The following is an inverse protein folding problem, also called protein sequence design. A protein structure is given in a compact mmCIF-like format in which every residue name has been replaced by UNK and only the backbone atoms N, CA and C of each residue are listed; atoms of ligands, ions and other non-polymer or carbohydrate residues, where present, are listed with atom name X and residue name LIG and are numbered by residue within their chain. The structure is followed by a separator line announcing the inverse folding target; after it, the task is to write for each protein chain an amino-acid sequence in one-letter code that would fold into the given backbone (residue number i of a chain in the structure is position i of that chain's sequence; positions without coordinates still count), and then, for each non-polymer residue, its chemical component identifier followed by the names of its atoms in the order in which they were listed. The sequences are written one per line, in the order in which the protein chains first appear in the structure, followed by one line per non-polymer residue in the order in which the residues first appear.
data_IF_757543936332
#
_entry.id   IF_757543936332
#
_cell.length_a   1.000
_cell.length_b   1.000
_cell.length_c   1.000
_cell.angle_alpha   90.00
_cell.angle_beta   90.00
_cell.angle_gamma   90.00
#
_symmetry.space_group_name_H-M   'P 1'
#
loop_
_entity.id
_entity.type
_entity.pdbx_description
1 polymer ?
#
# COMPACT_ATOMS: atom_id res chain seq x y z
N UNK A 1 -21.23 4.10 5.98
CA UNK A 1 -20.92 3.03 6.15
C UNK A 1 -20.72 1.88 4.92
N UNK A 2 -19.99 0.71 4.75
CA UNK A 2 -19.75 -0.11 3.84
C UNK A 2 -20.63 -0.75 2.77
N UNK A 3 -20.58 -0.79 1.68
CA UNK A 3 -21.41 -1.99 0.82
C UNK A 3 -21.05 -3.11 1.38
N UNK A 4 -21.98 -4.24 1.35
CA UNK A 4 -21.90 -5.11 2.01
C UNK A 4 -21.10 -6.45 1.14
N UNK A 5 -21.12 -6.11 -0.80
CA UNK A 5 -20.69 -6.79 -1.32
C UNK A 5 -19.12 -6.27 -1.34
N UNK A 6 -18.47 -5.15 -0.93
CA UNK A 6 -17.12 -4.70 -0.34
C UNK A 6 -16.77 -5.22 0.47
N UNK A 7 -17.33 -5.57 1.48
CA UNK A 7 -16.92 -6.41 2.62
C UNK A 7 -16.75 -7.94 2.69
N UNK A 8 -17.55 -8.84 1.91
CA UNK A 8 -17.48 -9.67 1.62
C UNK A 8 -16.40 -10.51 0.35
N UNK A 9 -16.23 -9.13 -0.21
CA UNK A 9 -15.35 -9.32 -1.04
C UNK A 9 -13.25 -9.28 -0.40
N UNK A 10 -13.55 -8.45 0.54
CA UNK A 10 -12.39 -8.47 1.25
C UNK A 10 -12.42 -9.44 1.42
N UNK A 11 -13.18 -9.84 2.73
CA UNK A 11 -13.05 -11.63 3.44
C UNK A 11 -12.72 -12.79 2.64
N UNK A 12 -13.23 -12.71 1.30
CA UNK A 12 -12.78 -13.74 0.68
C UNK A 12 -11.50 -13.69 -0.28
N UNK A 13 -10.61 -12.29 -0.41
CA UNK A 13 -9.48 -12.26 -1.41
C UNK A 13 -8.52 -12.63 -0.54
N UNK A 14 -7.60 -13.49 -1.56
CA UNK A 14 -6.37 -13.94 -1.35
C UNK A 14 -5.35 -12.65 -1.10
N UNK A 15 -5.30 -11.87 -1.54
CA UNK A 15 -4.83 -10.86 -1.54
C UNK A 15 -6.00 -9.61 -1.51
N UNK A 16 -5.61 -8.16 -0.51
CA UNK A 16 -5.82 -7.36 -0.68
C UNK A 16 -4.90 -5.99 -0.94
N UNK A 17 -5.05 -5.24 -1.92
CA UNK A 17 -3.76 -4.66 -2.50
C UNK A 17 -4.28 -3.18 -2.02
N UNK A 18 -4.20 -2.41 -1.15
CA UNK A 18 -3.95 -0.79 -0.85
C UNK A 18 -3.36 0.27 -1.76
N UNK A 19 -3.69 0.23 -3.01
CA UNK A 19 -2.55 0.55 -3.98
C UNK A 19 -3.18 1.12 -4.99
N UNK A 20 -2.56 1.82 -5.57
CA UNK A 20 -1.46 2.81 -5.50
C UNK A 20 -2.33 4.09 -5.87
N UNK A 21 -2.16 5.29 -4.60
CA UNK A 21 -3.31 7.10 -4.69
C UNK A 21 -2.93 7.74 -3.99
N UNK A 22 -3.25 9.13 -4.31
CA UNK A 22 -3.32 10.17 -3.07
C UNK A 22 -3.26 9.40 -1.62
N UNK A 23 -2.60 9.85 -0.95
CA UNK A 23 -2.18 9.23 0.67
C UNK A 23 -3.51 9.56 0.91
N UNK A 24 -3.74 10.95 1.63
CA UNK A 24 -4.29 11.60 1.87
C UNK A 24 -6.01 11.83 1.39
N UNK A 25 -6.12 11.65 -0.06
CA UNK A 25 -7.20 12.00 -0.63
C UNK A 25 -7.66 10.67 -1.10
N UNK A 26 -7.12 9.14 -1.05
CA UNK A 26 -7.93 8.50 -2.12
C UNK A 26 -7.72 7.14 -1.15
N UNK A 27 -6.27 7.17 -0.16
CA UNK A 27 -5.75 5.87 0.33
C UNK A 27 -6.60 5.89 1.58
N UNK A 28 -6.33 7.07 2.64
CA UNK A 28 -6.47 7.20 4.09
C UNK A 28 -7.79 7.55 4.26
N UNK A 29 -8.92 7.63 3.76
CA UNK A 29 -10.33 8.09 3.30
C UNK A 29 -10.57 6.62 2.93
N UNK A 30 -10.62 5.73 2.90
CA UNK A 30 -11.22 4.51 2.70
C UNK A 30 -10.80 3.66 3.88
N UNK A 31 -9.94 3.74 4.35
CA UNK A 31 -9.49 3.20 5.92
C UNK A 31 -10.46 4.47 6.88
N UNK A 32 -10.78 5.05 6.71
CA UNK A 32 -11.28 6.15 7.99
C UNK A 32 -13.01 5.35 7.73
N UNK A 33 -13.37 4.35 6.46
CA UNK A 33 -14.85 3.34 6.84
C UNK A 33 -14.38 2.43 7.96
N UNK A 34 -14.68 2.72 8.94
CA UNK A 34 -14.50 1.66 10.33
C UNK A 34 -15.16 -0.08 9.45
N UNK A 35 -15.93 -0.01 9.25
CA UNK A 35 -16.61 -1.09 8.04
C UNK A 35 -15.51 -1.93 6.62
N UNK A 36 -14.78 -0.84 6.51
CA UNK A 36 -13.80 -1.50 5.64
C UNK A 36 -12.69 -1.91 6.42
N UNK A 37 -12.19 -1.04 7.10
CA UNK A 37 -11.03 -0.91 7.93
C UNK A 37 -10.88 -2.42 9.07
N UNK A 38 -11.88 -2.76 9.48
CA UNK A 38 -12.19 -3.73 10.17
C UNK A 38 -12.39 -5.14 9.37
N UNK A 39 -12.51 -5.15 7.95
CA UNK A 39 -12.70 -6.09 7.23
C UNK A 39 -11.23 -6.64 6.96
N UNK A 40 -10.69 -5.51 6.47
CA UNK A 40 -9.26 -5.84 5.99
C UNK A 40 -8.28 -6.12 7.34
N UNK A 41 -8.87 -5.66 8.85
CA UNK A 41 -7.77 -6.00 9.33
C UNK A 41 -8.08 -7.41 9.84
N UNK A 42 -9.36 -8.29 9.44
CA UNK A 42 -10.02 -9.62 9.70
C UNK A 42 -9.98 -10.01 8.34
N UNK A 43 -9.01 -9.79 7.18
CA UNK A 43 -8.95 -10.34 6.13
C UNK A 43 -7.73 -12.05 6.15
N UNK A 44 -8.04 -12.81 5.82
CA UNK A 44 -7.49 -14.19 6.25
C UNK A 44 -6.36 -13.83 4.43
N UNK A 45 -6.40 -13.21 3.71
CA UNK A 45 -5.44 -12.90 2.82
C UNK A 45 -4.56 -11.91 3.29
N UNK A 46 -3.96 -11.94 2.60
CA UNK A 46 -2.67 -11.35 2.52
C UNK A 46 -2.57 -9.86 2.31
N UNK A 47 -2.32 -8.65 3.27
CA UNK A 47 -2.67 -7.35 3.01
C UNK A 47 -1.07 -6.33 2.14
N UNK A 48 -1.09 -6.12 0.99
CA UNK A 48 0.10 -5.22 0.59
C UNK A 48 -0.39 -4.18 0.49
N UNK A 49 0.35 -3.15 0.92
CA UNK A 49 0.45 -1.77 0.58
C UNK A 49 1.40 -1.27 -0.51
N UNK A 50 1.71 -0.47 -1.60
CA UNK A 50 1.83 -0.44 -2.76
C UNK A 50 1.93 0.93 -2.62
N UNK A 51 3.64 1.56 -2.51
CA UNK A 51 4.11 2.85 -2.13
C UNK A 51 3.31 3.89 -3.49
N UNK A 52 3.72 4.99 -3.48
CA UNK A 52 3.57 5.50 -4.67
C UNK A 52 5.24 5.88 -4.96
N UNK A 53 5.46 6.16 -6.32
CA UNK A 53 6.42 6.60 -6.89
C UNK A 53 7.23 7.99 -6.71
N UNK A 54 6.45 8.43 -6.46
CA UNK A 54 7.01 9.75 -6.10
C UNK A 54 6.12 10.65 -4.69
N UNK A 55 6.76 11.91 -4.26
CA UNK A 55 5.97 12.64 -3.67
C UNK A 55 4.84 13.85 -4.12
N UNK A 56 3.74 13.75 -3.64
CA UNK A 56 2.60 14.93 -4.28
C UNK A 56 2.54 15.87 -3.21
N UNK A 57 3.45 17.63 -3.77
CA UNK A 57 3.62 18.49 -3.14
C UNK A 57 1.27 18.81 -3.24
N UNK A 58 1.44 19.77 -2.24
CA UNK A 58 1.68 19.88 -0.84
C UNK A 58 1.57 18.82 0.38
N UNK A 59 1.08 17.91 -0.21
CA UNK A 59 -0.15 16.44 0.26
C UNK A 59 1.37 15.36 1.63
N UNK A 60 1.88 15.50 0.68
CA UNK A 60 3.12 14.87 0.66
C UNK A 60 4.86 15.35 0.30
N UNK A 61 5.07 16.21 0.70
CA UNK A 61 5.96 16.89 0.45
C UNK A 61 6.51 17.02 2.00
N UNK A 62 8.21 16.27 1.77
CA UNK A 62 8.81 15.47 2.31
C UNK A 62 8.71 14.40 3.26
N UNK A 63 7.88 13.26 2.74
CA UNK A 63 8.28 12.14 3.14
C UNK A 63 8.37 11.14 2.34
N UNK A 64 8.90 10.25 2.82
CA UNK A 64 9.84 9.22 2.07
C UNK A 64 8.12 8.32 1.98
N UNK A 65 9.19 6.74 1.60
CA UNK A 65 7.71 5.48 0.93
C UNK A 65 7.36 5.20 2.85
N UNK A 66 8.28 4.70 3.48
CA UNK A 66 8.13 4.52 5.18
C UNK A 66 7.29 5.60 5.75
N UNK A 67 7.35 6.82 5.61
CA UNK A 67 6.71 7.70 6.21
C UNK A 67 5.23 7.68 5.72
N UNK A 68 4.89 7.55 4.29
CA UNK A 68 3.17 6.63 3.80
C UNK A 68 3.25 5.55 4.41
N UNK A 69 3.82 4.24 5.09
CA UNK A 69 3.40 3.57 5.58
C UNK A 69 2.92 3.03 6.92
N UNK A 70 3.95 4.44 7.30
CA UNK A 70 3.56 5.26 8.95
C UNK A 70 1.95 5.57 9.11
N UNK A 71 2.35 6.61 8.21
CA UNK A 71 0.57 6.99 7.82
C UNK A 71 -1.02 5.90 7.84
N UNK A 72 -0.70 4.94 7.10
CA UNK A 72 -0.94 4.11 6.93
C UNK A 72 -1.58 3.41 7.90
N UNK A 73 -0.55 2.93 8.80
CA UNK A 73 -0.36 2.16 10.10
C UNK A 73 -1.12 3.22 11.46
N UNK A 74 -0.82 4.17 11.08
CA UNK A 74 -1.08 5.39 12.26
C UNK A 74 -2.85 5.20 12.25
N UNK A 75 -3.28 4.98 11.34
CA UNK A 75 -4.97 5.51 10.59
C UNK A 75 -5.59 3.64 10.93
N UNK A 76 -4.83 2.88 11.24
CA UNK A 76 -5.36 1.70 11.82
C UNK A 76 -5.06 0.52 10.46
N UNK A 77 -4.66 0.80 9.09
CA UNK A 77 -4.55 -0.13 8.54
C UNK A 77 -3.56 -1.05 8.48
N UNK A 78 -4.36 -2.13 8.42
CA UNK A 78 -3.48 -3.74 8.41
C UNK A 78 -2.44 -3.31 7.25
N UNK A 79 -1.00 -3.77 7.17
CA UNK A 79 0.11 -4.11 5.89
C UNK A 79 0.85 -5.46 6.78
N UNK A 80 0.69 -6.04 5.68
CA UNK A 80 1.36 -7.45 6.23
C UNK A 80 3.09 -7.31 4.57
N UNK A 81 2.94 -6.76 4.13
CA UNK A 81 4.00 -6.74 2.86
C UNK A 81 3.83 -5.24 2.53
N UNK A 82 4.73 -4.68 2.23
CA UNK A 82 5.01 -3.22 1.87
C UNK A 82 5.88 -2.91 0.59
N UNK A 83 5.10 -3.05 -0.98
CA UNK A 83 6.04 -3.21 -2.02
C UNK A 83 6.17 -1.82 -2.80
N UNK A 84 7.43 -1.26 -2.79
CA UNK A 84 8.28 -0.37 -3.13
C UNK A 84 8.84 -0.47 -4.77
N UNK A 85 9.18 0.74 -6.02
CA UNK A 85 9.66 1.06 -6.43
C UNK A 85 11.49 1.08 -6.51
N UNK A 86 12.18 -0.13 -6.47
CA UNK A 86 13.78 -0.18 -6.53
C UNK A 86 14.44 0.78 -7.26
N UNK A 87 15.54 1.64 -6.84
CA UNK A 87 16.08 2.83 -6.85
C UNK A 87 14.80 4.13 -7.43
N UNK A 88 13.77 4.04 -6.45
CA UNK A 88 12.51 5.27 -6.86
C UNK A 88 12.83 6.76 -6.58
N UNK A 89 12.09 7.44 -6.26
CA UNK A 89 12.55 9.17 -6.33
C UNK A 89 11.65 8.87 -4.14
N UNK A 90 11.69 7.93 -3.92
CA UNK A 90 10.75 7.59 -2.52
C UNK A 90 11.95 6.52 -2.17
N UNK A 91 12.79 7.21 -0.81
CA UNK A 91 13.40 6.15 0.16
C UNK A 91 12.49 5.32 0.95
N UNK A 92 12.45 4.44 1.27
CA UNK A 92 12.15 3.25 2.03
C UNK A 92 13.48 2.85 2.98
N UNK A 93 12.63 2.46 4.00
CA UNK A 93 13.59 1.91 5.43
C UNK A 93 13.53 0.53 5.65
N UNK A 94 14.01 -0.04 5.43
CA UNK A 94 13.86 -1.75 5.10
C UNK A 94 14.08 -2.35 6.45
N UNK A 95 15.04 -1.46 7.64
CA UNK A 95 15.04 -2.29 8.46
C UNK A 95 13.83 -1.75 9.52
N UNK A 96 13.33 -0.58 9.30
CA UNK A 96 12.16 0.03 10.24
C UNK A 96 10.80 -0.32 10.03
N UNK A 97 10.72 -0.96 8.82
CA UNK A 97 9.36 -1.47 7.73
C UNK A 97 9.83 -2.79 8.62
N UNK A 98 10.96 -3.88 8.86
CA UNK A 98 10.65 -5.23 9.44
C UNK A 98 10.58 -4.93 10.63
N UNK A 99 10.99 -3.93 11.59
CA UNK A 99 10.39 -3.82 13.22
C UNK A 99 9.50 -3.59 13.34
N UNK A 100 8.66 -3.30 12.37
CA UNK A 100 7.09 -3.34 12.63
C UNK A 100 6.45 -4.63 12.21
N UNK A 101 6.94 -5.50 11.71
CA UNK A 101 6.35 -6.84 11.24
C UNK A 101 6.08 -6.77 10.20
N UNK A 102 6.08 -5.96 9.13
CA UNK A 102 6.00 -5.94 7.80
C UNK A 102 7.24 -6.03 7.02
N UNK A 103 7.08 -6.98 5.79
CA UNK A 103 8.04 -7.64 4.89
C UNK A 103 8.13 -6.49 3.92
N UNK A 104 9.08 -5.99 3.96
CA UNK A 104 9.64 -4.71 2.84
C UNK A 104 10.20 -5.46 1.40
N UNK A 105 9.39 -5.32 0.27
CA UNK A 105 9.61 -5.69 -1.38
C UNK A 105 10.13 -4.44 -2.13
N UNK A 106 11.48 -4.72 -2.43
CA UNK A 106 11.66 -3.56 -3.84
C UNK A 106 11.75 -4.35 -5.20
N UNK A 107 10.58 -4.06 -5.48
CA UNK A 107 10.52 -4.31 -7.21
C UNK A 107 10.54 -3.22 -8.25
N UNK A 108 11.19 -3.62 -9.28
CA UNK A 108 10.83 -2.31 -10.47
C UNK A 108 9.32 -2.74 -11.06
N UNK A 109 8.82 -1.76 -10.66
CA UNK A 109 7.34 -1.10 -10.95
C UNK A 109 6.71 -0.57 -11.34
N UNK A 110 7.63 0.94 -12.21
CA UNK A 110 7.54 1.59 -12.82
C UNK A 110 7.91 1.95 -14.48
N UNK A 111 7.06 2.95 -14.98
CA UNK A 111 7.75 2.84 -16.11
C UNK A 111 8.89 3.61 -16.35
N UNK A 112 9.87 3.62 -17.36
CA UNK A 112 10.76 4.22 -17.48
C UNK A 112 11.32 5.54 -17.26
N UNK A 113 10.39 6.73 -17.08
CA UNK A 113 10.11 7.74 -16.34
C UNK A 113 10.18 7.96 -15.12
N UNK A 114 9.65 7.12 -14.44
CA UNK A 114 9.50 6.89 -12.99
C UNK A 114 8.23 7.74 -12.72
N UNK A 115 7.45 8.23 -13.43
CA UNK A 115 6.41 8.81 -13.06
C UNK A 115 4.80 8.51 -12.87
N UNK A 116 4.66 6.81 -13.44
CA UNK A 116 3.70 6.01 -13.32
C UNK A 116 4.24 4.81 -12.92
N UNK A 117 3.15 3.99 -12.89
CA UNK A 117 3.61 2.46 -12.33
C UNK A 117 3.27 1.62 -13.79
N UNK A 118 4.29 0.90 -14.05
CA UNK A 118 4.10 0.01 -15.47
C UNK A 118 3.12 -0.87 -15.00
N UNK A 119 1.56 -1.10 -15.34
CA UNK A 119 1.07 -2.09 -15.26
C UNK A 119 1.36 -3.57 -15.01
N UNK A 120 2.16 -4.05 -16.15
CA UNK A 120 2.47 -5.22 -16.47
C UNK A 120 3.57 -5.50 -15.31
N UNK A 121 4.72 -4.93 -15.07
CA UNK A 121 5.41 -5.06 -13.86
C UNK A 121 5.06 -5.10 -12.51
N UNK A 122 4.04 -4.22 -11.90
CA UNK A 122 3.25 -4.06 -11.18
C UNK A 122 2.34 -5.49 -10.68
N UNK A 123 1.78 -5.67 -11.93
CA UNK A 123 0.87 -7.22 -11.44
C UNK A 123 2.00 -8.29 -11.15
N UNK A 124 3.14 -8.07 -12.07
CA UNK A 124 3.99 -9.09 -12.00
C UNK A 124 4.53 -9.69 -10.28
N UNK A 125 4.80 -8.15 -9.80
CA UNK A 125 5.36 -8.46 -8.44
C UNK A 125 3.68 -8.45 -7.87
N UNK A 126 2.52 -7.94 -7.90
CA UNK A 126 1.69 -8.72 -7.42
C UNK A 126 1.52 -10.16 -6.71
N UNK A 127 1.59 -10.49 -8.28
CA UNK A 127 1.54 -11.94 -8.42
C UNK A 127 2.17 -13.02 -7.57
N UNK A 128 3.39 -12.58 -7.40
CA UNK A 128 4.82 -13.34 -6.50
C UNK A 128 4.69 -13.09 -5.43
N UNK A 129 3.55 -12.44 -4.86
CA UNK A 129 3.29 -12.00 -3.37
C UNK A 129 1.80 -13.15 -2.84
N UNK A 130 1.62 -13.34 -3.93
CA UNK A 130 0.43 -14.51 -3.40
C UNK A 130 0.91 -15.88 -3.11
#
# INVERSE_FOLDING_TARGET
DASPAAVAAIAAADQVVLAPGSLYTSLLPVLCVHQLCDAVAAATGSVVQVSNLRPQPPETDGLDATDHLRAVREHGGRVDTFLYQVDGALAADDNAIREWGIEPVAADVARADGRVHDPSRLATALRALL
#
